data_IF_195049271385
#
_entry.id   IF_195049271385
#
_cell.length_a   1.000
_cell.length_b   1.000
_cell.length_c   1.000
_cell.angle_alpha   90.00
_cell.angle_beta   90.00
_cell.angle_gamma   90.00
#
_symmetry.space_group_name_H-M   'P 1'
#
loop_
_entity.id
_entity.type
_entity.pdbx_description
1 polymer ?
#
# COMPACT_ATOMS: atom_id res chain seq x y z
N UNK A 1 1.55 2.69 21.90
CA UNK A 1 1.37 2.72 20.18
C UNK A 1 2.27 1.36 19.76
N UNK A 2 1.51 0.61 18.88
CA UNK A 2 1.73 -0.41 17.98
C UNK A 2 3.01 0.02 17.15
N UNK A 3 4.49 -0.97 17.01
CA UNK A 3 5.31 -0.79 16.09
C UNK A 3 4.99 -1.69 14.95
N UNK A 4 5.59 -1.26 13.67
CA UNK A 4 5.79 -2.22 12.65
C UNK A 4 6.15 -3.76 12.94
N UNK A 5 7.04 -3.73 13.99
CA UNK A 5 7.88 -4.73 14.40
C UNK A 5 6.60 -5.79 14.97
N UNK A 6 5.49 -5.30 15.73
CA UNK A 6 4.26 -6.02 16.50
C UNK A 6 3.32 -6.46 15.83
N UNK A 7 3.39 -5.74 15.12
CA UNK A 7 2.16 -6.27 13.58
C UNK A 7 3.06 -7.43 13.00
N UNK A 8 4.07 -7.44 12.51
CA UNK A 8 4.74 -8.48 11.85
C UNK A 8 4.89 -9.60 13.06
N UNK A 9 5.60 -9.58 14.03
CA UNK A 9 4.59 -10.61 14.98
C UNK A 9 4.10 -11.37 15.25
N UNK A 10 2.81 -10.16 15.13
CA UNK A 10 1.46 -11.03 15.08
C UNK A 10 0.80 -11.30 14.03
N UNK A 11 1.11 -11.12 12.75
CA UNK A 11 1.21 -11.93 11.69
C UNK A 11 1.52 -12.64 11.58
N UNK A 12 2.79 -13.43 12.10
CA UNK A 12 3.56 -14.28 11.72
C UNK A 12 3.13 -15.58 13.10
N UNK A 13 2.53 -15.15 14.58
CA UNK A 13 1.94 -15.70 15.10
C UNK A 13 0.33 -16.02 14.53
N UNK A 14 -0.58 -15.70 13.60
CA UNK A 14 -1.56 -15.53 12.96
C UNK A 14 -1.40 -16.74 11.82
N UNK A 15 -0.58 -16.38 10.86
CA UNK A 15 0.00 -17.88 10.33
C UNK A 15 -0.05 -18.94 10.92
N UNK A 16 0.88 -18.89 11.91
CA UNK A 16 1.57 -19.89 12.43
C UNK A 16 0.22 -20.89 13.60
N UNK A 17 -0.74 -20.68 14.12
CA UNK A 17 -1.54 -21.18 14.51
C UNK A 17 -2.62 -21.82 13.33
N UNK A 18 -2.25 -21.70 12.41
CA UNK A 18 -2.89 -22.02 11.39
C UNK A 18 -2.47 -23.11 10.26
N UNK A 19 -1.10 -23.40 10.66
CA UNK A 19 0.18 -23.92 9.82
C UNK A 19 -0.26 -23.70 8.22
N UNK A 20 0.27 -21.92 7.99
CA UNK A 20 -0.11 -21.39 6.71
C UNK A 20 1.01 -21.41 6.25
N UNK A 21 2.08 -21.00 6.89
CA UNK A 21 3.41 -20.84 6.38
C UNK A 21 3.46 -21.79 5.11
N UNK A 22 3.42 -23.11 4.76
CA UNK A 22 3.47 -23.40 3.51
C UNK A 22 2.85 -23.07 2.30
N UNK A 23 1.69 -22.16 2.73
CA UNK A 23 1.50 -21.46 1.43
C UNK A 23 1.70 -20.29 1.46
N UNK A 24 2.65 -19.67 2.43
CA UNK A 24 3.20 -18.30 1.72
C UNK A 24 4.60 -18.41 1.60
N UNK A 25 4.66 -19.08 0.22
CA UNK A 25 5.59 -18.29 -0.60
C UNK A 25 6.12 -17.13 -0.85
N UNK A 26 7.28 -17.13 -1.46
CA UNK A 26 7.38 -15.38 -1.92
C UNK A 26 6.80 -15.22 -3.15
N UNK A 27 6.13 -16.36 -3.98
CA UNK A 27 5.78 -15.83 -5.61
C UNK A 27 4.15 -15.99 -5.03
N UNK A 28 3.54 -16.80 -3.65
CA UNK A 28 1.82 -16.73 -3.73
C UNK A 28 1.48 -15.25 -2.82
N UNK A 29 2.52 -14.54 -2.10
CA UNK A 29 2.75 -13.36 -1.12
C UNK A 29 2.50 -12.38 -2.22
N UNK A 30 3.72 -12.66 -2.93
CA UNK A 30 3.33 -11.49 -4.88
C UNK A 30 2.10 -11.49 -5.44
N UNK A 31 1.41 -12.17 -5.30
CA UNK A 31 0.60 -12.71 -6.08
C UNK A 31 -0.78 -11.76 -5.34
N UNK A 32 -0.60 -12.32 -4.32
CA UNK A 32 -1.36 -12.01 -3.18
C UNK A 32 -1.83 -10.57 -3.27
N UNK A 33 -0.65 -9.81 -2.87
CA UNK A 33 -0.46 -8.27 -3.00
C UNK A 33 -1.13 -7.57 -4.29
N UNK A 34 -0.76 -8.27 -5.19
CA UNK A 34 -1.50 -8.02 -6.54
C UNK A 34 -3.01 -8.04 -6.81
N UNK A 35 -3.65 -8.84 -6.36
CA UNK A 35 -4.75 -9.23 -5.73
C UNK A 35 -5.48 -8.02 -5.03
N UNK A 36 -5.08 -7.95 -3.72
CA UNK A 36 -5.62 -6.76 -2.72
C UNK A 36 -4.85 -5.57 -3.69
N UNK A 37 -4.53 -5.02 -4.46
CA UNK A 37 -4.43 -4.04 -5.03
C UNK A 37 -5.13 -3.69 -5.82
N UNK A 38 -5.53 -4.65 -6.48
CA UNK A 38 -6.87 -4.72 -7.99
C UNK A 38 -7.90 -4.58 -6.65
N UNK A 39 -8.36 -5.27 -5.85
CA UNK A 39 -9.41 -4.75 -5.02
C UNK A 39 -9.57 -3.59 -4.71
N UNK A 40 -8.59 -2.67 -4.34
CA UNK A 40 -8.34 -1.44 -3.93
C UNK A 40 -8.51 -0.76 -4.98
N UNK A 41 -8.50 -1.08 -6.18
CA UNK A 41 -8.36 -0.12 -7.73
C UNK A 41 -9.98 -0.35 -7.65
N UNK A 42 -10.86 -1.29 -8.01
CA UNK A 42 -11.86 -1.85 -7.34
C UNK A 42 -13.16 -1.33 -7.02
N UNK A 43 -12.87 -0.57 -5.77
CA UNK A 43 -13.77 0.58 -5.05
C UNK A 43 -13.61 1.90 -5.68
N UNK A 44 -12.77 2.35 -6.63
CA UNK A 44 -12.73 3.29 -7.47
C UNK A 44 -13.31 3.29 -8.97
N UNK A 45 -13.94 2.17 -9.36
CA UNK A 45 -14.40 1.75 -10.59
C UNK A 45 -15.33 2.36 -11.23
N UNK A 46 -16.44 3.20 -10.26
CA UNK A 46 -17.33 3.73 -10.36
C UNK A 46 -17.31 5.19 -10.05
N UNK A 47 -15.99 5.49 -9.83
CA UNK A 47 -15.90 6.67 -8.80
C UNK A 47 -15.07 7.19 -9.42
N UNK A 48 -15.63 8.51 -10.93
CA UNK A 48 -14.70 9.52 -11.25
C UNK A 48 -14.56 10.46 -10.51
N UNK A 49 -13.15 11.30 -10.53
CA UNK A 49 -12.81 12.00 -9.98
C UNK A 49 -13.06 12.68 -8.57
N UNK A 50 -13.59 11.67 -7.73
CA UNK A 50 -14.25 12.23 -5.98
C UNK A 50 -12.67 13.00 -5.02
N UNK A 51 -12.89 14.07 -4.86
CA UNK A 51 -12.25 14.79 -4.19
C UNK A 51 -12.32 14.11 -2.57
N UNK A 52 -10.91 14.02 -2.25
CA UNK A 52 -11.23 13.85 -0.82
C UNK A 52 -12.57 14.17 0.09
N UNK A 53 -12.87 15.68 -0.11
CA UNK A 53 -13.84 15.96 1.12
C UNK A 53 -15.52 14.90 0.66
N UNK A 54 -15.39 14.72 -0.84
CA UNK A 54 -16.45 13.78 -0.99
C UNK A 54 -16.58 12.30 -0.88
N UNK A 55 -15.47 11.61 -0.97
CA UNK A 55 -15.18 10.65 -0.59
C UNK A 55 -15.24 10.22 1.03
N UNK A 56 -14.81 10.95 1.87
CA UNK A 56 -14.94 11.17 3.23
C UNK A 56 -16.74 10.96 3.57
N UNK A 57 -17.61 11.39 2.75
CA UNK A 57 -19.30 11.63 3.07
C UNK A 57 -19.42 10.00 2.88
N UNK A 58 -18.84 9.13 1.88
CA UNK A 58 -19.76 7.83 1.40
C UNK A 58 -18.06 6.94 2.71
N UNK A 59 -19.10 6.74 3.99
CA UNK A 59 -19.05 5.65 4.84
C UNK A 59 -18.21 4.10 4.06
N UNK A 60 -19.30 3.76 3.29
CA UNK A 60 -19.26 2.48 2.65
C UNK A 60 -17.51 2.50 2.08
N UNK A 61 -17.36 3.30 0.88
CA UNK A 61 -16.36 3.62 0.52
C UNK A 61 -15.09 4.04 1.01
N UNK A 62 -15.09 4.26 2.91
CA UNK A 62 -14.27 4.70 3.33
C UNK A 62 -13.52 3.24 4.23
N UNK A 63 -14.67 2.37 4.04
CA UNK A 63 -14.43 1.52 5.31
C UNK A 63 -13.98 0.42 3.79
N UNK A 64 -14.48 -0.06 2.62
CA UNK A 64 -14.13 -0.62 2.09
C UNK A 64 -12.69 -0.14 1.39
N UNK A 65 -12.34 0.91 1.09
CA UNK A 65 -11.35 1.12 1.18
C UNK A 65 -10.02 0.86 1.90
N UNK A 66 -9.99 1.45 3.82
CA UNK A 66 -9.68 0.71 4.82
C UNK A 66 -9.01 -0.70 5.19
N UNK A 67 -10.41 -1.26 4.18
CA UNK A 67 -10.46 -2.89 4.35
C UNK A 67 -8.99 -3.31 3.29
N UNK A 68 -8.93 -2.82 2.15
CA UNK A 68 -8.15 -3.05 1.13
C UNK A 68 -6.64 -2.68 1.45
N UNK A 69 -6.43 -1.54 2.07
CA UNK A 69 -5.55 -0.92 1.97
C UNK A 69 -4.66 -1.66 3.09
N UNK A 70 -5.27 -2.34 4.26
CA UNK A 70 -4.92 -3.28 5.69
C UNK A 70 -4.47 -4.32 4.86
N UNK A 71 -4.88 -5.23 3.92
CA UNK A 71 -5.09 -6.56 3.14
C UNK A 71 -3.58 -6.20 2.76
N UNK A 72 -3.74 -4.84 1.68
CA UNK A 72 -1.99 -5.04 1.23
C UNK A 72 -1.07 -5.19 2.39
N UNK A 73 -1.03 -3.99 3.50
CA UNK A 73 0.27 -4.09 3.97
C UNK A 73 0.72 -5.50 5.34
N UNK A 74 -0.77 -6.27 5.33
CA UNK A 74 -0.82 -7.25 6.13
C UNK A 74 0.19 -8.40 4.90
N UNK A 75 0.20 -8.70 3.92
CA UNK A 75 0.61 -9.61 2.67
C UNK A 75 2.07 -8.55 2.54
N UNK A 76 2.35 -7.47 2.93
CA UNK A 76 3.67 -6.89 2.32
C UNK A 76 4.53 -7.51 3.92
N UNK A 77 3.34 -7.25 5.04
CA UNK A 77 4.26 -8.02 6.36
C UNK A 77 4.40 -9.37 5.93
N UNK A 78 3.87 -10.26 5.20
CA UNK A 78 4.40 -11.60 4.70
C UNK A 78 5.63 -11.44 4.29
N UNK A 79 5.43 -11.02 3.59
CA UNK A 79 6.58 -11.03 2.46
C UNK A 79 8.02 -10.42 3.00
N UNK A 80 7.94 -9.47 4.30
CA UNK A 80 8.75 -9.09 4.59
C UNK A 80 9.37 -10.35 5.91
N UNK A 81 8.34 -11.14 6.54
CA UNK A 81 8.63 -12.12 7.35
C UNK A 81 9.44 -13.23 6.49
N UNK A 82 9.10 -13.58 5.48
CA UNK A 82 9.46 -14.63 4.58
C UNK A 82 10.66 -14.56 4.04
N UNK A 83 11.11 -13.29 3.49
CA UNK A 83 12.25 -13.13 2.74
C UNK A 83 13.42 -12.51 4.09
N UNK A 84 13.28 -12.12 5.15
CA UNK A 84 13.57 -11.57 6.88
C UNK A 84 14.30 -10.40 6.33
N UNK A 85 13.58 -9.57 5.46
CA UNK A 85 13.59 -7.66 5.78
C UNK A 85 12.92 -7.33 6.62
N UNK A 86 13.87 -6.14 7.32
CA UNK A 86 13.47 -4.86 8.08
C UNK A 86 12.70 -4.24 7.22
N UNK A 87 11.32 -4.09 7.47
CA UNK A 87 10.20 -3.43 6.40
C UNK A 87 10.31 -1.85 6.66
N UNK A 88 10.10 -1.43 7.81
CA UNK A 88 10.35 0.08 8.66
C UNK A 88 11.72 0.22 7.72
N UNK A 89 13.01 -0.30 8.14
CA UNK A 89 13.99 0.35 7.76
C UNK A 89 14.24 0.23 5.76
N UNK A 90 13.71 -0.38 5.17
CA UNK A 90 13.17 -0.43 3.68
C UNK A 90 12.42 0.53 3.55
N UNK A 91 11.33 1.13 4.14
CA UNK A 91 10.61 2.27 3.67
C UNK A 91 11.28 3.62 4.07
N UNK A 92 11.84 3.50 5.21
CA UNK A 92 12.72 4.76 6.12
C UNK A 92 13.43 5.46 4.54
N UNK A 93 14.52 3.87 4.08
CA UNK A 93 15.41 4.24 3.02
C UNK A 93 15.09 4.42 1.59
N UNK A 94 13.77 4.22 1.03
CA UNK A 94 13.14 4.52 0.08
C UNK A 94 12.75 5.45 0.10
N UNK A 95 11.90 6.00 1.51
CA UNK A 95 11.78 7.94 1.71
C UNK A 95 12.77 8.61 1.19
N UNK A 96 13.87 8.19 1.85
CA UNK A 96 15.50 9.11 1.80
C UNK A 96 15.60 9.40 0.51
N UNK A 97 15.87 8.15 -0.36
CA UNK A 97 15.88 7.86 -1.63
C UNK A 97 15.08 8.70 -2.66
N UNK A 98 13.52 9.04 -2.08
CA UNK A 98 12.43 9.60 -3.01
C UNK A 98 13.00 11.25 -2.59
N UNK A 99 13.38 11.41 -1.76
CA UNK A 99 13.31 13.18 -1.35
C UNK A 99 14.13 13.54 -1.88
N UNK A 100 15.50 12.83 -2.32
CA UNK A 100 16.39 13.46 -2.91
C UNK A 100 16.46 13.36 -5.00
N UNK A 101 15.25 12.41 -4.95
CA UNK A 101 14.60 12.25 -6.29
C UNK A 101 13.68 13.21 -6.64
N UNK A 102 13.13 13.83 -5.53
CA UNK A 102 12.13 14.46 -6.33
C UNK A 102 12.12 15.62 -5.27
N UNK A 103 13.12 16.50 -5.21
CA UNK A 103 13.49 17.69 -4.73
C UNK A 103 12.65 18.42 -4.85
N UNK A 104 11.76 19.38 -3.88
CA UNK A 104 11.18 20.75 -3.99
C UNK A 104 11.20 21.38 -4.88
N UNK A 105 12.74 21.61 -4.69
CA UNK A 105 13.07 23.12 -5.63
C UNK A 105 12.66 22.82 -7.16
N UNK A 106 12.79 21.51 -7.31
CA UNK A 106 12.39 20.59 -8.77
C UNK A 106 11.45 20.24 -9.06
N UNK A 107 10.11 19.99 -8.22
CA UNK A 107 9.11 19.53 -8.20
C UNK A 107 8.19 20.58 -8.88
N UNK A 108 7.95 22.08 -8.94
CA UNK A 108 7.34 22.58 -9.48
C UNK A 108 7.40 21.97 -11.03
N UNK A 109 8.02 21.81 -11.79
CA UNK A 109 8.57 21.65 -12.92
C UNK A 109 7.60 20.36 -13.16
N UNK A 110 7.94 19.42 -12.00
CA UNK A 110 7.30 18.28 -12.28
C UNK A 110 5.89 18.19 -12.14
N UNK A 111 4.88 18.95 -10.98
CA UNK A 111 3.80 19.39 -10.92
C UNK A 111 3.02 19.60 -12.37
N UNK A 112 3.97 21.01 -12.89
CA UNK A 112 3.38 21.41 -14.02
C UNK A 112 3.29 20.54 -15.04
N UNK A 113 3.92 19.09 -15.27
CA UNK A 113 3.95 18.54 -16.20
C UNK A 113 3.14 17.35 -16.19
N UNK A 114 2.77 17.30 -14.58
CA UNK A 114 1.22 15.81 -14.11
C UNK A 114 0.26 16.77 -14.60
N UNK A 115 0.17 17.72 -14.23
CA UNK A 115 -1.18 18.60 -14.06
C UNK A 115 -1.42 18.96 -15.56
N UNK A 116 -0.48 19.03 -16.73
CA UNK A 116 -1.09 19.27 -18.03
C UNK A 116 -1.39 17.75 -18.50
N UNK A 117 -0.33 16.57 -18.42
CA UNK A 117 -0.92 15.29 -18.23
C UNK A 117 -2.10 15.01 -18.37
N UNK A 118 -2.85 15.60 -16.59
CA UNK A 118 -4.63 14.97 -16.26
C UNK A 118 -5.25 15.91 -17.02
N UNK A 119 -4.77 16.88 -17.46
CA UNK A 119 -5.75 18.14 -18.55
C UNK A 119 -5.84 17.44 -19.69
N UNK A 120 -5.23 16.84 -20.36
CA UNK A 120 -4.68 16.21 -22.03
C UNK A 120 -5.88 14.82 -22.22
N UNK A 121 -5.43 13.79 -21.00
CA UNK A 121 -6.12 12.72 -20.61
C UNK A 121 -7.21 12.06 -19.76
N UNK A 122 -8.18 13.34 -19.08
CA UNK A 122 -9.43 13.16 -18.72
C UNK A 122 -10.14 13.37 -19.78
#
# INVERSE_FOLDING_TARGET
MTDLEDLQLRYEQFVAQRNWEQFHTPKNLAEAISVEASELVECFLWHDNLKPDELQKNENLVTDVEEELADIVIYCLGMATRLDIDLLDAVEAKLEDNEQRFDPEKTDTINEELSQWQRENR
#
